data_IF_244302597084
#
_entry.id   IF_244302597084
#
_cell.length_a   1.000
_cell.length_b   1.000
_cell.length_c   1.000
_cell.angle_alpha   90.00
_cell.angle_beta   90.00
_cell.angle_gamma   90.00
#
_symmetry.space_group_name_H-M   'P 1'
#
loop_
_entity.id
_entity.type
_entity.pdbx_description
1 polymer ?
#
# COMPACT_ATOMS: atom_id res chain seq x y z
N UNK A 1 -12.00 -5.72 25.44
CA UNK A 1 -11.19 -3.98 24.92
C UNK A 1 -9.87 -4.10 24.80
N UNK A 2 -9.40 -2.98 23.69
CA UNK A 2 -7.77 -3.09 23.19
C UNK A 2 -7.04 -2.81 24.33
N UNK A 3 -5.72 -3.28 24.24
CA UNK A 3 -4.45 -2.53 24.39
C UNK A 3 -3.68 -1.68 23.73
N UNK A 4 -3.33 -0.66 24.02
CA UNK A 4 -2.74 0.36 23.10
C UNK A 4 -1.32 0.69 23.51
N UNK A 5 -0.58 0.60 22.63
CA UNK A 5 -0.53 1.01 20.77
C UNK A 5 -1.12 -0.16 20.42
N UNK A 6 -2.53 -0.42 19.80
CA UNK A 6 -3.15 -1.18 18.65
C UNK A 6 -1.88 -1.80 17.50
N UNK A 7 -1.20 -3.05 17.19
CA UNK A 7 -0.30 -3.18 16.34
C UNK A 7 -1.19 -3.04 15.01
N UNK A 8 -1.33 -2.82 14.01
CA UNK A 8 -1.92 -2.98 12.90
C UNK A 8 -0.77 -2.36 11.80
N UNK A 9 -1.24 -3.62 10.81
CA UNK A 9 -0.63 -4.32 9.97
C UNK A 9 -1.71 -3.71 8.79
N UNK A 10 -1.17 -3.39 6.98
CA UNK A 10 -1.99 -2.73 6.39
C UNK A 10 -1.48 -3.75 4.69
N UNK A 11 -2.31 -4.35 4.41
CA UNK A 11 -1.94 -4.53 2.82
C UNK A 11 -2.34 -3.60 1.73
N UNK A 12 -1.13 -3.88 0.83
CA UNK A 12 -1.19 -2.58 -0.64
C UNK A 12 -2.17 -2.62 -1.04
N UNK A 13 -3.60 -3.39 -0.67
CA UNK A 13 -4.63 -2.88 -1.18
C UNK A 13 -5.47 -2.10 -0.95
N UNK A 14 -5.43 -1.71 0.78
CA UNK A 14 -5.69 -0.68 1.43
C UNK A 14 -5.37 0.76 0.78
N UNK A 15 -4.03 0.46 1.01
CA UNK A 15 -3.24 1.98 0.35
C UNK A 15 -4.04 2.43 -0.76
N UNK A 16 -3.92 1.70 -2.36
CA UNK A 16 -4.94 1.52 -3.23
C UNK A 16 -6.16 2.08 -2.95
N UNK A 17 -6.81 1.53 -2.63
CA UNK A 17 -8.27 1.92 -2.04
C UNK A 17 -8.46 3.53 -1.40
N UNK A 18 -7.30 4.26 -0.85
CA UNK A 18 -7.31 4.85 -0.25
C UNK A 18 -6.57 6.49 -1.30
N UNK A 19 -5.96 5.47 -2.33
CA UNK A 19 -5.46 5.94 -3.54
C UNK A 19 -3.95 7.11 -2.83
N UNK A 20 -3.45 6.65 -2.53
CA UNK A 20 -1.87 6.99 -1.47
C UNK A 20 -2.60 8.63 -1.32
N UNK A 21 -4.04 8.84 -1.09
CA UNK A 21 -4.28 10.39 -0.88
C UNK A 21 -3.87 10.93 1.06
N UNK A 22 -3.34 10.80 1.08
CA UNK A 22 -2.72 12.03 2.40
C UNK A 22 -3.23 13.53 2.75
N UNK A 23 -3.96 13.74 2.50
CA UNK A 23 -5.03 14.91 2.62
C UNK A 23 -5.50 15.24 3.31
N UNK A 24 -5.93 16.09 4.28
CA UNK A 24 -6.54 16.39 6.01
C UNK A 24 -7.58 15.23 6.68
N UNK A 25 -8.51 15.15 5.20
CA UNK A 25 -9.61 14.73 5.49
C UNK A 25 -9.52 12.85 4.72
N UNK A 26 -8.49 12.70 4.58
CA UNK A 26 -8.15 10.74 4.11
C UNK A 26 -8.32 10.08 5.39
N UNK A 27 -8.37 8.90 5.05
CA UNK A 27 -8.55 7.37 5.52
C UNK A 27 -6.54 7.15 6.18
N UNK A 28 -5.96 8.21 5.60
CA UNK A 28 -4.07 7.63 5.94
C UNK A 28 -3.82 8.88 6.75
N UNK A 29 -4.37 9.94 6.83
CA UNK A 29 -4.19 10.90 7.59
C UNK A 29 -4.97 11.12 9.09
N UNK A 30 -6.01 10.37 8.76
CA UNK A 30 -6.53 9.91 10.62
C UNK A 30 -5.68 8.83 11.05
N UNK A 31 -4.76 7.98 10.29
CA UNK A 31 -4.24 6.92 11.06
C UNK A 31 -3.23 7.94 11.24
N UNK A 32 -2.75 8.72 10.78
CA UNK A 32 -1.50 9.37 11.46
C UNK A 32 -1.89 9.91 12.53
N UNK A 33 -2.85 10.82 12.77
CA UNK A 33 -3.50 11.15 13.91
C UNK A 33 -3.71 9.52 14.97
N UNK A 34 -4.29 8.88 15.15
CA UNK A 34 -3.86 7.57 15.79
C UNK A 34 -2.59 6.88 16.62
N UNK A 35 -2.13 7.18 15.66
CA UNK A 35 -0.50 7.23 15.69
C UNK A 35 0.32 8.15 17.00
N UNK A 36 -0.13 9.37 16.42
CA UNK A 36 0.67 10.74 17.01
C UNK A 36 -0.24 10.26 18.23
N UNK A 37 -1.60 10.12 18.74
CA UNK A 37 -2.13 10.05 19.76
C UNK A 37 -1.65 8.56 20.41
N UNK A 38 -0.95 8.06 20.54
CA UNK A 38 -0.49 6.44 20.89
C UNK A 38 -1.41 5.18 21.00
N UNK A 39 -2.48 5.69 20.27
CA UNK A 39 -3.42 4.29 19.90
C UNK A 39 -2.97 3.22 18.75
N UNK A 40 -2.48 3.88 17.81
CA UNK A 40 -2.06 2.34 16.59
C UNK A 40 -0.29 2.52 16.73
N UNK A 41 0.25 2.01 16.28
CA UNK A 41 1.48 1.40 15.92
C UNK A 41 1.56 0.48 14.38
N UNK A 42 1.87 1.38 13.38
CA UNK A 42 2.48 0.68 12.39
C UNK A 42 3.24 -0.18 12.19
N UNK A 43 2.87 -1.29 11.28
CA UNK A 43 3.55 -2.41 11.02
C UNK A 43 3.79 -3.02 10.19
N UNK A 44 4.60 -3.24 9.15
CA UNK A 44 4.34 -2.98 7.69
C UNK A 44 5.74 -3.97 7.04
N UNK A 45 4.87 -4.80 6.33
CA UNK A 45 6.08 -5.63 5.36
C UNK A 45 6.80 -4.72 4.46
N UNK A 46 7.86 -5.00 4.26
CA UNK A 46 8.81 -4.41 3.29
C UNK A 46 8.25 -4.45 2.12
N UNK A 47 7.68 -5.54 1.64
CA UNK A 47 7.11 -6.48 0.25
C UNK A 47 5.71 -5.13 0.03
N UNK A 48 4.62 -5.22 1.21
CA UNK A 48 3.85 -4.06 0.84
C UNK A 48 4.13 -2.46 0.83
N UNK A 49 5.01 -2.28 1.15
CA UNK A 49 6.46 -0.60 1.24
C UNK A 49 6.27 -1.04 -0.53
N UNK A 50 7.50 -1.82 -0.89
CA UNK A 50 8.07 -1.91 -2.46
C UNK A 50 6.54 -2.24 -3.35
N UNK A 51 5.30 -2.79 -3.16
CA UNK A 51 4.06 -2.88 -3.59
C UNK A 51 3.87 -1.56 -4.40
N UNK A 52 3.57 -0.88 -3.13
CA UNK A 52 2.83 -0.04 -2.62
C UNK A 52 3.44 1.83 -3.71
N UNK A 53 4.91 1.38 -3.81
CA UNK A 53 5.99 2.44 -4.84
C UNK A 53 5.86 1.89 -5.98
N UNK A 54 5.44 0.93 -6.35
CA UNK A 54 5.26 0.78 -7.53
C UNK A 54 3.76 0.75 -8.33
N UNK A 55 2.92 0.75 -7.05
CA UNK A 55 1.76 0.94 -7.67
C UNK A 55 1.18 2.70 -8.04
N UNK A 56 2.26 3.18 -6.99
CA UNK A 56 2.66 4.86 -6.98
C UNK A 56 3.29 5.41 -8.60
N UNK A 57 4.18 5.07 -8.95
CA UNK A 57 4.97 4.91 -9.67
C UNK A 57 3.89 4.17 -11.51
N UNK A 58 3.32 3.52 -11.24
CA UNK A 58 2.27 3.00 -12.14
C UNK A 58 1.27 3.93 -12.49
N UNK A 59 0.75 4.43 -11.57
CA UNK A 59 -0.19 5.61 -11.28
C UNK A 59 0.26 6.87 -12.29
N UNK A 60 1.53 7.22 -11.51
CA UNK A 60 1.63 8.37 -12.22
C UNK A 60 2.34 8.11 -13.57
N UNK A 61 2.90 6.83 -14.34
CA UNK A 61 2.78 6.49 -15.59
C UNK A 61 2.09 6.94 -16.07
N UNK A 62 0.63 6.47 -15.89
CA UNK A 62 -0.45 6.47 -16.52
C UNK A 62 -1.24 7.92 -16.45
N UNK A 63 -1.16 8.72 -15.58
CA UNK A 63 -1.31 10.32 -15.50
C UNK A 63 -0.34 10.88 -16.79
N UNK A 64 0.75 10.83 -16.42
CA UNK A 64 1.48 11.31 -17.87
C UNK A 64 1.21 10.94 -18.94
N UNK A 65 1.06 9.82 -19.23
CA UNK A 65 0.56 8.67 -20.74
C UNK A 65 -0.85 10.13 -21.39
N UNK A 66 -1.42 10.20 -20.22
CA UNK A 66 -3.01 10.68 -20.31
C UNK A 66 -2.74 12.22 -20.75
N UNK A 67 -1.16 12.67 -19.90
CA UNK A 67 -1.84 14.10 -20.30
C UNK A 67 -0.90 14.58 -21.33
N UNK A 68 -0.22 13.37 -21.92
CA UNK A 68 0.82 13.70 -23.61
C UNK A 68 0.05 12.96 -24.19
N UNK A 69 -1.23 12.38 -24.80
CA UNK A 69 -2.24 12.81 -25.19
C UNK A 69 -2.72 13.78 -25.53
N UNK A 70 -3.21 14.45 -24.36
CA UNK A 70 -4.33 15.57 -24.02
C UNK A 70 -2.98 16.83 -24.81
N UNK A 71 -1.85 16.75 -24.92
CA UNK A 71 -1.06 17.82 -25.05
C UNK A 71 -0.48 17.29 -26.91
N UNK A 72 -0.53 16.08 -27.05
CA UNK A 72 -0.26 16.18 -28.83
C UNK A 72 -1.50 16.38 -29.37
N UNK A 73 -3.09 16.21 -29.18
CA UNK A 73 -4.36 16.79 -29.16
C UNK A 73 -4.45 18.42 -29.50
N UNK A 74 -4.20 18.89 -28.57
CA UNK A 74 -3.99 20.29 -28.74
C UNK A 74 -3.00 20.97 -29.17
N UNK A 75 -1.81 20.54 -29.56
CA UNK A 75 -1.01 20.72 -30.78
C UNK A 75 -1.42 20.87 -32.00
N UNK A 76 -2.01 19.37 -32.20
CA UNK A 76 -2.51 19.48 -33.25
C UNK A 76 -3.94 20.39 -34.16
N UNK A 77 -4.68 20.92 -33.18
CA UNK A 77 -5.38 21.46 -32.91
C UNK A 77 -5.27 23.71 -33.39
N UNK A 78 -4.13 23.57 -33.88
CA UNK A 78 -3.21 24.98 -34.10
C UNK A 78 -3.51 25.46 -32.97
N UNK A 79 -3.55 25.37 -31.71
CA UNK A 79 -3.81 26.15 -30.63
C UNK A 79 -2.38 26.15 -29.64
N UNK A 80 -0.86 25.85 -30.59
CA UNK A 80 -0.12 25.66 -29.79
C UNK A 80 0.21 26.95 -29.08
N UNK A 81 -0.08 28.78 -29.90
CA UNK A 81 0.32 29.72 -29.83
C UNK A 81 -0.39 29.95 -28.53
N UNK A 82 -1.98 29.87 -28.65
CA UNK A 82 -2.73 30.21 -27.31
C UNK A 82 -2.36 29.32 -25.93
N UNK A 83 -1.98 28.10 -25.96
CA UNK A 83 -1.24 27.93 -25.08
C UNK A 83 -0.34 28.15 -24.47
N UNK A 84 0.73 28.83 -24.94
CA UNK A 84 1.72 29.37 -24.77
C UNK A 84 1.74 31.17 -23.93
N UNK A 85 0.33 31.83 -24.68
CA UNK A 85 -0.01 33.07 -24.47
C UNK A 85 -0.61 33.34 -22.85
N UNK A 86 -1.70 32.25 -22.30
CA UNK A 86 -2.20 32.00 -21.48
C UNK A 86 -1.05 30.93 -20.24
N UNK A 87 -0.19 30.67 -20.29
CA UNK A 87 0.86 29.99 -19.47
C UNK A 87 0.38 28.93 -19.24
N UNK A 88 -0.28 27.85 -20.25
CA UNK A 88 -0.40 26.49 -20.11
C UNK A 88 0.87 25.71 -20.09
N UNK A 89 2.10 26.78 -20.78
CA UNK A 89 3.23 25.37 -21.73
C UNK A 89 4.06 25.43 -20.44
N UNK A 90 4.18 26.00 -18.86
CA UNK A 90 4.90 25.11 -18.13
C UNK A 90 4.16 24.26 -17.27
N UNK A 91 2.15 24.23 -17.34
CA UNK A 91 2.09 22.99 -16.78
C UNK A 91 2.45 21.67 -17.44
N UNK A 92 2.06 21.82 -19.04
CA UNK A 92 2.43 20.65 -19.84
C UNK A 92 4.24 20.00 -19.95
N UNK A 93 5.03 21.11 -19.15
CA UNK A 93 6.43 20.70 -19.41
C UNK A 93 6.58 20.02 -17.89
N UNK A 94 5.64 20.44 -16.99
CA UNK A 94 6.13 19.80 -15.68
C UNK A 94 5.91 18.01 -16.39
N UNK A 95 4.83 17.53 -16.82
CA UNK A 95 4.09 16.01 -17.06
C UNK A 95 5.05 15.57 -17.86
N UNK A 96 6.19 16.77 -18.09
CA UNK A 96 7.11 15.61 -19.17
C UNK A 96 8.25 15.56 -18.50
N UNK A 97 8.44 15.39 -17.20
CA UNK A 97 9.62 14.86 -16.25
C UNK A 97 9.22 13.52 -15.61
N UNK A 98 8.82 12.87 -16.38
CA UNK A 98 7.97 11.18 -15.39
C UNK A 98 8.83 10.72 -14.48
N UNK A 99 9.88 10.59 -14.29
CA UNK A 99 10.77 9.68 -13.75
C UNK A 99 11.25 10.65 -12.16
N UNK A 100 11.23 12.26 -12.44
CA UNK A 100 10.73 13.04 -11.04
C UNK A 100 9.49 13.14 -10.49
N UNK A 101 8.50 12.70 -11.05
CA UNK A 101 7.59 12.73 -10.74
C UNK A 101 6.82 11.45 -9.88
N UNK A 102 7.75 10.13 -10.39
CA UNK A 102 7.84 8.93 -9.67
C UNK A 102 8.63 9.20 -8.55
N UNK A 103 9.96 9.57 -8.45
CA UNK A 103 10.70 9.98 -7.48
C UNK A 103 9.77 10.64 -6.53
N UNK A 104 8.83 11.73 -6.55
CA UNK A 104 8.30 12.51 -5.90
C UNK A 104 7.13 11.80 -5.16
N UNK A 105 6.44 10.72 -5.85
CA UNK A 105 5.36 10.06 -5.45
C UNK A 105 6.03 9.24 -4.11
N UNK A 106 7.01 8.17 -4.53
CA UNK A 106 7.54 7.71 -4.05
C UNK A 106 8.38 8.06 -2.22
N UNK A 107 9.09 9.38 -2.27
CA UNK A 107 9.54 10.10 -1.39
C UNK A 107 7.93 10.74 -0.79
N UNK A 108 7.15 11.09 -1.16
CA UNK A 108 5.74 11.32 -0.38
C UNK A 108 5.55 10.01 0.82
N UNK A 109 4.97 9.23 -0.22
CA UNK A 109 4.87 7.78 0.65
C UNK A 109 6.46 7.52 1.84
N UNK A 110 7.27 7.21 1.41
CA UNK A 110 8.55 7.30 2.32
C UNK A 110 8.32 8.46 3.51
N UNK A 111 7.91 9.29 3.25
CA UNK A 111 7.83 10.79 4.42
C UNK A 111 6.60 10.19 5.50
N UNK A 112 5.31 10.00 4.74
CA UNK A 112 4.57 9.16 5.31
C UNK A 112 4.61 7.97 6.27
N UNK A 113 5.67 6.80 6.16
CA UNK A 113 6.06 6.09 6.45
C UNK A 113 7.21 6.74 7.67
N UNK A 114 7.59 7.30 8.03
CA UNK A 114 8.58 7.72 9.03
C UNK A 114 7.48 9.28 9.50
N UNK A 115 6.62 9.63 9.01
CA UNK A 115 5.75 10.41 10.37
C UNK A 115 4.89 9.32 11.32
N UNK A 116 4.56 8.71 10.22
CA UNK A 116 3.88 7.30 11.31
C UNK A 116 4.89 6.67 12.26
N UNK A 117 5.91 6.71 12.44
CA UNK A 117 7.07 5.79 12.86
C UNK A 117 6.80 4.52 12.40
N UNK A 118 6.60 3.79 11.08
CA UNK A 118 6.43 2.60 10.79
C UNK A 118 7.69 1.64 10.57
N UNK A 119 7.30 0.31 11.69
CA UNK A 119 8.00 -0.58 11.97
C UNK A 119 8.04 -1.57 10.37
N UNK A 120 9.28 -1.97 9.99
CA UNK A 120 9.03 -2.52 8.70
C UNK A 120 9.83 -3.68 9.07
N UNK A 121 8.82 -4.85 8.60
CA UNK A 121 9.44 -6.18 8.67
C UNK A 121 9.91 -6.61 7.05
N UNK A 122 11.03 -7.22 7.65
CA UNK A 122 12.36 -7.70 6.34
C UNK A 122 12.31 -8.63 5.91
N UNK A 123 13.22 -9.16 5.20
CA UNK A 123 13.20 -10.60 4.29
C UNK A 123 13.63 -11.54 5.43
N UNK A 124 14.48 -11.08 6.33
CA UNK A 124 15.07 -12.05 7.67
C UNK A 124 13.50 -12.73 8.30
N UNK A 125 12.61 -12.24 8.10
CA UNK A 125 11.26 -13.22 8.55
C UNK A 125 11.06 -13.60 7.79
N UNK A 126 11.11 -14.29 6.97
CA UNK A 126 10.64 -15.23 5.44
C UNK A 126 11.47 -16.78 5.80
N UNK A 127 10.93 -18.08 6.21
CA UNK A 127 11.31 -18.79 6.09
C UNK A 127 11.02 -19.65 4.10
N UNK A 128 11.56 -19.55 3.43
CA UNK A 128 11.18 -19.49 2.28
C UNK A 128 11.03 -21.40 1.64
N UNK A 129 11.51 -22.12 3.06
CA UNK A 129 11.03 -23.19 2.78
C UNK A 129 9.83 -23.83 3.56
N UNK A 130 9.32 -23.25 4.45
CA UNK A 130 7.20 -23.45 4.58
C UNK A 130 6.49 -22.54 3.99
N UNK A 131 6.72 -21.09 3.14
CA UNK A 131 6.39 -21.23 1.84
C UNK A 131 6.16 -21.92 0.47
N UNK A 132 7.70 -22.70 0.58
CA UNK A 132 7.13 -23.89 -0.95
C UNK A 132 6.73 -24.83 -0.36
N UNK A 133 6.39 -25.33 0.91
CA UNK A 133 5.63 -26.29 1.36
C UNK A 133 3.92 -25.71 1.19
N UNK A 134 3.70 -24.92 2.20
CA UNK A 134 2.39 -24.29 1.92
C UNK A 134 1.92 -24.06 0.05
N UNK A 135 3.07 -23.20 -0.93
CA UNK A 135 2.68 -23.88 -2.40
C UNK A 135 2.32 -24.79 -2.69
N UNK A 136 2.90 -26.08 -2.63
CA UNK A 136 3.07 -27.46 -2.90
C UNK A 136 1.91 -28.19 -2.09
N UNK A 137 1.53 -27.36 -1.10
CA UNK A 137 0.55 -28.56 -0.62
C UNK A 137 -1.22 -27.69 -0.72
N UNK A 138 -0.91 -26.65 -1.61
CA UNK A 138 -2.38 -25.78 -1.53
C UNK A 138 -2.69 -25.19 -0.59
N UNK A 139 -2.16 -24.77 0.39
CA UNK A 139 -2.44 -23.91 1.40
C UNK A 139 -2.73 -22.73 0.57
N UNK A 140 -3.59 -21.62 1.60
CA UNK A 140 -3.43 -20.13 1.88
C UNK A 140 -2.24 -19.70 1.71
N UNK A 141 -2.32 -18.68 0.73
CA UNK A 141 -2.83 -17.83 -0.37
C UNK A 141 -3.43 -19.02 -1.39
N UNK A 142 -2.34 -19.88 -1.94
CA UNK A 142 -2.20 -21.02 -2.81
C UNK A 142 -3.11 -21.58 -3.52
N UNK A 143 -4.66 -21.45 -2.58
CA UNK A 143 -5.55 -22.31 -3.33
C UNK A 143 -6.32 -22.02 -4.48
N UNK A 144 -5.75 -21.00 -5.39
CA UNK A 144 -6.23 -20.91 -6.66
C UNK A 144 -5.04 -21.29 -7.51
N UNK A 145 -5.31 -22.06 -8.16
CA UNK A 145 -4.01 -22.88 -9.40
C UNK A 145 -4.15 -21.86 -10.15
N UNK A 146 -4.87 -20.97 -11.02
CA UNK A 146 -4.67 -19.67 -11.81
C UNK A 146 -3.67 -18.72 -11.31
N UNK A 147 -4.39 -18.57 -10.37
CA UNK A 147 -3.13 -17.24 -9.83
C UNK A 147 -2.11 -17.40 -8.73
N UNK A 148 -1.93 -19.01 -8.75
CA UNK A 148 -0.90 -19.48 -7.70
C UNK A 148 0.78 -18.97 -7.30
N UNK A 149 0.93 -18.48 -8.70
CA UNK A 149 2.59 -18.01 -8.68
C UNK A 149 2.05 -16.37 -8.49
N UNK A 150 1.09 -15.83 -8.45
CA UNK A 150 0.92 -14.33 -7.97
C UNK A 150 1.22 -13.73 -6.60
N UNK A 151 0.63 -15.11 -6.22
CA UNK A 151 0.27 -15.24 -4.42
C UNK A 151 0.98 -15.38 -3.39
N UNK A 152 2.40 -15.48 -4.03
CA UNK A 152 3.81 -15.38 -3.27
C UNK A 152 3.80 -14.47 -2.61
N UNK A 153 3.83 -13.14 -2.66
CA UNK A 153 4.05 -11.84 -2.14
C UNK A 153 3.24 -11.78 -1.02
N UNK A 154 2.01 -12.30 -1.33
CA UNK A 154 0.67 -12.34 -0.10
C UNK A 154 1.30 -14.02 1.07
N UNK A 155 2.16 -14.91 0.47
CA UNK A 155 2.38 -15.65 0.93
C UNK A 155 3.61 -15.31 2.27
N UNK A 156 4.67 -14.36 1.74
CA UNK A 156 5.93 -13.61 2.29
C UNK A 156 5.24 -12.83 3.26
N UNK A 157 4.50 -11.88 2.70
CA UNK A 157 3.65 -10.88 4.04
C UNK A 157 2.95 -11.65 5.24
N UNK A 158 2.42 -13.07 5.01
CA UNK A 158 1.47 -13.46 5.63
C UNK A 158 2.69 -14.20 6.71
N UNK A 159 3.73 -14.82 6.28
CA UNK A 159 4.85 -15.21 6.90
C UNK A 159 5.56 -14.02 8.31
N UNK A 160 6.04 -13.35 7.23
CA UNK A 160 6.49 -11.94 8.56
C UNK A 160 5.43 -11.61 9.18
N UNK A 161 4.16 -11.42 9.25
CA UNK A 161 3.02 -11.32 10.08
C UNK A 161 3.29 -11.93 11.15
N UNK A 162 3.32 -13.63 10.73
CA UNK A 162 2.85 -14.66 11.73
C UNK A 162 4.26 -14.67 12.35
N UNK A 163 5.25 -14.90 11.96
CA UNK A 163 6.66 -14.74 12.96
C UNK A 163 7.12 -13.70 13.28
N UNK A 164 6.61 -12.60 13.47
CA UNK A 164 6.48 -10.93 14.15
C UNK A 164 6.18 -11.61 15.41
N UNK A 165 4.24 -11.74 15.22
CA UNK A 165 3.46 -11.20 16.06
C UNK A 165 3.40 -13.00 17.20
N UNK A 166 3.46 -14.24 16.26
CA UNK A 166 3.18 -15.25 16.65
C UNK A 166 1.36 -15.62 17.05
N UNK A 167 1.42 -16.31 18.24
CA UNK A 167 -0.12 -16.77 18.66
C UNK A 167 -0.76 -15.44 19.66
N UNK A 168 0.47 -14.98 20.57
CA UNK A 168 0.64 -14.10 21.69
C UNK A 168 0.51 -13.10 21.83
N UNK A 169 0.80 -12.51 20.50
CA UNK A 169 0.94 -10.86 20.88
C UNK A 169 -0.21 -10.45 20.06
N UNK A 170 -1.70 -9.23 20.05
CA UNK A 170 -2.20 -8.91 19.26
C UNK A 170 -2.19 -8.04 18.14
N UNK A 171 -2.38 -8.20 17.05
CA UNK A 171 -2.53 -7.35 15.66
C UNK A 171 -3.80 -7.17 14.65
N UNK A 172 -3.53 -5.81 14.49
CA UNK A 172 -4.94 -5.86 13.64
C UNK A 172 -4.72 -6.01 12.33
N UNK A 173 -5.23 -7.28 11.41
CA UNK A 173 -4.45 -7.01 9.77
C UNK A 173 -5.88 -6.70 9.24
N UNK A 174 -5.56 -5.01 8.23
CA UNK A 174 -6.66 -4.58 7.12
C UNK A 174 -6.29 -5.08 5.67
N UNK A 175 -6.95 -5.63 5.57
CA UNK A 175 -7.09 -6.19 4.18
C UNK A 175 -8.39 -7.04 3.59
N UNK A 176 -8.76 -6.36 1.98
CA UNK A 176 -9.93 -6.72 1.65
C UNK A 176 -9.56 -8.09 0.68
N UNK A 177 -8.59 -8.67 0.57
CA UNK A 177 -8.31 -10.00 -0.03
C UNK A 177 -8.25 -10.96 1.17
N UNK A 178 -9.19 -12.08 0.73
CA UNK A 178 -9.60 -13.46 1.84
C UNK A 178 -8.30 -14.65 1.79
N UNK A 179 -7.81 -14.68 0.50
CA UNK A 179 -6.77 -15.58 0.67
C UNK A 179 -5.60 -14.76 1.34
N UNK A 180 -5.64 -13.91 1.37
CA UNK A 180 -4.20 -13.30 2.61
C UNK A 180 -5.01 -13.09 3.73
N UNK A 181 -5.77 -13.12 4.17
CA UNK A 181 -6.44 -13.32 5.25
C UNK A 181 -6.09 -14.94 6.21
N UNK A 182 -6.81 -15.62 5.32
CA UNK A 182 -6.80 -16.81 5.70
C UNK A 182 -5.06 -17.28 5.59
N UNK A 183 -4.25 -17.01 4.62
CA UNK A 183 -2.92 -16.79 4.97
C UNK A 183 -2.00 -16.67 6.23
N UNK A 184 -2.51 -15.30 6.50
CA UNK A 184 -2.51 -14.60 8.07
C UNK A 184 -2.59 -15.85 8.99
N UNK A 185 -3.61 -16.55 8.71
CA UNK A 185 -3.99 -17.98 9.64
C UNK A 185 -5.03 -17.28 11.06
N UNK A 186 -5.89 -18.14 11.47
CA UNK A 186 -6.60 -17.91 12.64
C UNK A 186 -6.39 -18.20 13.91
N UNK A 187 -6.20 -16.89 14.54
CA UNK A 187 -5.81 -16.49 15.54
C UNK A 187 -6.52 -15.71 16.53
N UNK A 188 -6.60 -16.61 18.13
CA UNK A 188 -7.53 -15.23 18.96
C UNK A 188 -7.29 -13.51 18.62
N UNK A 189 -5.75 -13.61 18.69
CA UNK A 189 -5.26 -12.48 18.94
C UNK A 189 -4.65 -11.70 17.28
N UNK A 190 -5.69 -12.08 16.50
CA UNK A 190 -5.53 -11.50 14.97
C UNK A 190 -7.05 -10.99 14.72
N UNK A 191 -7.02 -10.29 14.66
CA UNK A 191 -8.14 -9.31 14.58
C UNK A 191 -8.45 -8.87 12.71
N UNK A 192 -8.72 -9.08 12.03
CA UNK A 192 -9.46 -8.58 10.96
C UNK A 192 -10.09 -7.56 10.86
N UNK A 193 -9.55 -5.97 9.67
CA UNK A 193 -10.78 -5.31 9.52
C UNK A 193 -10.82 -5.30 7.43
N UNK A 194 -11.78 -5.15 6.77
CA UNK A 194 -11.57 -4.80 5.56
C UNK A 194 -11.69 -3.26 4.94
N UNK A 195 -11.30 -2.38 5.90
CA UNK A 195 -10.87 -0.57 5.72
C UNK A 195 -10.55 -0.42 7.33
N UNK A 196 -10.00 1.09 6.73
CA UNK A 196 -9.20 1.35 7.99
C UNK A 196 -10.34 2.11 8.67
N UNK A 197 -11.52 2.73 7.93
CA UNK A 197 -12.69 3.32 8.72
C UNK A 197 -13.37 2.24 9.33
N UNK A 198 -13.85 1.21 9.21
CA UNK A 198 -13.74 0.02 9.90
C UNK A 198 -13.25 0.03 11.25
N UNK A 199 -12.03 -0.34 11.07
CA UNK A 199 -11.14 -0.03 12.12
C UNK A 199 -11.09 1.22 13.62
N UNK A 200 -10.83 2.72 12.61
CA UNK A 200 -11.50 3.49 13.20
C UNK A 200 -12.84 3.28 14.38
N UNK A 201 -13.87 3.18 13.49
CA UNK A 201 -15.44 3.07 14.37
C UNK A 201 -14.99 1.63 15.25
N UNK A 202 -13.99 1.12 15.63
CA UNK A 202 -14.11 0.18 16.26
C UNK A 202 -13.37 0.60 17.67
N UNK A 203 -12.55 1.49 17.75
CA UNK A 203 -11.54 1.83 18.61
C UNK A 203 -11.74 3.37 18.85
#
# INVERSE_FOLDING_TARGET
>A
MFKYPLAVTIDTNIFDAAKFDLCDTSPLKTLENYVKNGKIKVVLSDIVVRESKRHIADQVKKICGIMRKARATALEESTEHLIRTIGLGEILRIVTNKDELISKGEEMFDDFLRTINTEILGADLIDVGLVLGDYFETKPPFENSEKKKSEFPDAFIAQQIRKRFGETEEVVIISNDKGFIRACGESENHLFFSSLGKLYNAI
#
